data_IF_610051395849
#
_entry.id   IF_610051395849
#
_cell.length_a   1.000
_cell.length_b   1.000
_cell.length_c   1.000
_cell.angle_alpha   90.00
_cell.angle_beta   90.00
_cell.angle_gamma   90.00
#
_symmetry.space_group_name_H-M   'P 1'
#
loop_
_entity.id
_entity.type
_entity.pdbx_description
1 polymer ?
#
# COMPACT_ATOMS: atom_id res chain seq x y z
N UNK A 1 5.31 6.24 -6.02
CA UNK A 1 5.75 7.76 -6.21
C UNK A 1 4.10 8.66 -5.43
N UNK A 2 3.60 8.79 -6.33
CA UNK A 2 1.83 10.00 -5.75
C UNK A 2 1.40 9.23 -4.26
N UNK A 3 0.94 8.11 -3.80
CA UNK A 3 0.43 7.49 -3.20
C UNK A 3 1.87 7.71 -1.44
N UNK A 4 2.77 7.69 -1.71
CA UNK A 4 3.81 7.41 -0.80
C UNK A 4 4.16 9.52 -0.45
N UNK A 5 3.77 10.28 -1.79
CA UNK A 5 3.64 11.44 -1.12
C UNK A 5 2.39 12.13 -0.43
N UNK A 6 1.63 12.02 -1.12
CA UNK A 6 0.01 11.69 -0.37
C UNK A 6 -0.01 11.31 1.11
N UNK A 7 0.72 10.43 1.36
CA UNK A 7 0.93 9.69 2.60
C UNK A 7 1.91 10.55 3.43
N UNK A 8 3.19 11.08 3.10
CA UNK A 8 4.23 11.78 3.92
C UNK A 8 3.46 13.04 3.96
N UNK A 9 2.72 13.61 2.91
CA UNK A 9 2.54 15.18 3.07
C UNK A 9 1.38 15.21 4.07
N UNK A 10 -0.11 14.03 4.17
CA UNK A 10 -0.63 13.71 5.11
C UNK A 10 -0.22 13.61 6.69
N UNK A 11 0.35 12.95 6.58
CA UNK A 11 1.73 12.52 8.03
C UNK A 11 2.21 14.00 8.59
N UNK A 12 2.81 15.04 7.53
CA UNK A 12 3.41 16.07 7.81
C UNK A 12 2.58 16.86 8.59
N UNK A 13 0.82 17.37 7.93
CA UNK A 13 0.10 17.90 8.01
C UNK A 13 -0.52 17.58 9.26
N UNK A 14 -0.78 16.52 9.74
CA UNK A 14 -1.47 15.63 10.75
C UNK A 14 -0.70 16.25 12.24
N UNK A 15 1.00 15.94 12.13
CA UNK A 15 1.69 15.75 13.16
C UNK A 15 1.54 17.42 13.52
N UNK A 16 1.89 18.31 12.35
CA UNK A 16 1.53 19.39 12.43
C UNK A 16 -0.12 20.37 13.39
N UNK A 17 -0.81 19.36 12.47
CA UNK A 17 -2.44 19.91 13.07
C UNK A 17 -2.49 19.39 14.77
N UNK A 18 -1.65 18.07 15.27
CA UNK A 18 -1.25 17.55 16.32
C UNK A 18 -0.40 18.61 17.47
N UNK A 19 0.33 19.18 16.56
CA UNK A 19 0.77 20.46 17.71
C UNK A 19 0.37 21.40 18.14
N UNK A 20 -0.78 22.00 17.22
CA UNK A 20 -1.81 22.70 17.12
C UNK A 20 -2.56 22.41 17.85
N UNK A 21 -3.42 21.56 18.35
CA UNK A 21 -4.15 20.48 19.34
C UNK A 21 -3.51 20.86 20.85
N UNK A 22 -2.45 20.35 20.88
CA UNK A 22 -1.37 20.54 21.88
C UNK A 22 -1.58 21.77 22.58
N UNK A 23 -0.71 23.08 21.52
CA UNK A 23 -0.58 24.28 22.35
C UNK A 23 -2.05 24.89 22.17
N UNK A 24 -3.27 24.70 21.79
CA UNK A 24 -4.66 25.28 21.97
C UNK A 24 -5.11 24.91 23.26
N UNK A 25 -4.81 23.65 23.41
CA UNK A 25 -4.98 23.00 24.83
C UNK A 25 -4.46 23.68 25.67
N UNK A 26 -2.88 23.66 25.80
CA UNK A 26 -1.85 24.34 26.77
C UNK A 26 -2.65 25.73 27.24
N UNK A 27 -2.79 26.92 26.46
CA UNK A 27 -3.41 27.87 26.46
C UNK A 27 -4.79 28.09 26.89
N UNK A 28 -5.48 27.01 27.29
CA UNK A 28 -6.51 27.08 27.60
C UNK A 28 -6.69 26.99 29.33
N UNK A 29 -5.59 25.63 29.59
CA UNK A 29 -5.34 25.41 31.18
C UNK A 29 -4.65 26.50 31.69
N UNK A 30 -4.21 26.96 30.81
CA UNK A 30 -3.17 28.44 31.18
C UNK A 30 -3.68 29.16 31.91
N UNK A 31 -5.40 29.41 31.97
CA UNK A 31 -5.77 30.60 32.26
C UNK A 31 -6.82 31.82 31.65
N UNK A 32 -7.28 31.02 30.11
CA UNK A 32 -8.46 32.10 29.81
C UNK A 32 -9.39 31.75 29.11
N UNK A 33 -10.04 30.73 29.29
CA UNK A 33 -11.25 30.04 28.90
C UNK A 33 -11.66 28.62 30.11
N UNK A 34 -12.93 28.45 30.25
CA UNK A 34 -13.22 26.71 30.70
C UNK A 34 -14.10 25.94 29.64
N UNK A 35 -13.84 27.08 28.76
CA UNK A 35 -15.13 26.20 27.30
C UNK A 35 -13.60 26.49 26.20
N UNK A 36 -13.30 25.14 26.06
CA UNK A 36 -12.31 25.02 24.95
C UNK A 36 -13.75 24.97 23.43
N UNK A 37 -13.34 25.72 22.37
CA UNK A 37 -14.14 25.54 20.82
C UNK A 37 -12.78 25.41 20.13
N UNK A 38 -12.20 24.75 19.23
CA UNK A 38 -11.04 24.50 18.65
C UNK A 38 -11.58 25.27 17.56
N UNK A 39 -10.39 25.88 17.09
CA UNK A 39 -10.94 26.95 15.80
C UNK A 39 -11.20 26.25 15.06
N UNK A 40 -11.27 27.06 14.03
CA UNK A 40 -12.29 26.27 12.82
C UNK A 40 -11.35 26.03 11.50
N UNK A 41 -9.96 26.66 11.28
CA UNK A 41 -8.60 26.67 11.10
C UNK A 41 -8.28 25.52 11.61
N UNK A 42 -8.06 24.84 12.66
CA UNK A 42 -7.84 23.22 13.35
C UNK A 42 -8.72 22.33 13.03
N UNK A 43 -9.88 22.62 12.97
CA UNK A 43 -10.75 21.38 12.27
C UNK A 43 -10.37 21.20 10.83
N UNK A 44 -10.04 22.33 9.88
CA UNK A 44 -10.28 22.03 8.69
C UNK A 44 -8.80 21.54 8.40
N UNK A 45 -7.44 21.97 9.19
CA UNK A 45 -6.41 21.44 8.67
C UNK A 45 -6.38 19.89 9.27
N UNK A 46 -6.82 19.49 10.07
CA UNK A 46 -7.13 18.31 10.65
C UNK A 46 -8.16 17.24 9.58
N UNK A 47 -9.17 17.82 8.97
CA UNK A 47 -10.05 17.24 8.16
C UNK A 47 -9.46 17.15 6.57
N UNK A 48 -7.98 18.26 6.40
CA UNK A 48 -7.48 17.63 4.80
C UNK A 48 -6.44 16.89 5.12
N UNK A 49 -5.88 16.75 6.42
CA UNK A 49 -4.74 15.51 6.35
C UNK A 49 -5.31 13.99 6.57
N UNK A 50 -7.09 14.16 7.24
CA UNK A 50 -7.66 13.06 7.41
C UNK A 50 -7.65 12.54 5.78
N UNK A 51 -8.26 13.37 4.81
CA UNK A 51 -8.54 13.36 3.54
C UNK A 51 -7.45 12.61 2.94
N UNK A 52 -6.45 13.53 3.37
CA UNK A 52 -4.89 13.32 2.33
C UNK A 52 -4.25 11.59 2.39
N UNK A 53 -4.58 11.51 3.65
CA UNK A 53 -4.25 10.01 4.23
C UNK A 53 -5.01 8.58 3.54
N UNK A 54 -6.02 9.01 3.72
CA UNK A 54 -7.60 8.43 3.22
C UNK A 54 -7.22 7.68 1.98
N UNK A 55 -6.69 9.13 1.18
CA UNK A 55 -6.90 8.88 -0.44
C UNK A 55 -5.38 8.14 -0.62
N UNK A 56 -4.41 8.46 -0.06
CA UNK A 56 -3.11 7.96 -0.03
C UNK A 56 -3.44 6.63 0.00
N UNK A 57 -3.47 6.09 1.46
CA UNK A 57 -3.81 4.86 1.65
C UNK A 57 -4.68 4.33 0.60
N UNK A 58 -5.34 4.61 0.33
CA UNK A 58 -6.55 3.75 -0.96
C UNK A 58 -6.27 3.43 -2.13
N UNK A 59 -5.24 4.48 -3.04
CA UNK A 59 -4.36 4.35 -4.02
C UNK A 59 -3.11 3.64 -3.86
N UNK A 60 -2.45 3.48 -2.73
CA UNK A 60 -1.50 2.39 -2.01
C UNK A 60 -1.85 1.25 -2.13
N UNK A 61 -3.36 0.59 -2.23
CA UNK A 61 -4.03 -0.55 -2.07
C UNK A 61 -3.37 -1.53 -3.16
N UNK A 62 -3.09 -2.68 -3.50
CA UNK A 62 -2.23 -3.50 -4.36
C UNK A 62 -4.27 -3.57 -4.95
N UNK A 63 -4.07 -3.88 -5.94
CA UNK A 63 -5.03 -4.15 -7.14
C UNK A 63 -5.75 -5.38 -6.72
N UNK A 64 -7.04 -5.52 -6.66
CA UNK A 64 -7.84 -7.07 -6.27
C UNK A 64 -7.61 -8.09 -7.23
N UNK A 65 -6.77 -9.07 -6.80
CA UNK A 65 -6.44 -10.50 -7.49
C UNK A 65 -7.95 -10.95 -8.14
N UNK A 66 -7.85 -11.31 -8.83
CA UNK A 66 -9.15 -12.08 -10.15
C UNK A 66 -9.55 -13.40 -9.49
N UNK A 67 -10.31 -14.15 -8.67
CA UNK A 67 -10.81 -15.08 -7.86
C UNK A 67 -11.18 -16.20 -8.89
N UNK A 68 -11.08 -16.13 -10.03
CA UNK A 68 -12.05 -17.30 -11.05
C UNK A 68 -10.44 -17.78 -11.57
N UNK A 69 -10.77 -18.79 -11.28
CA UNK A 69 -9.37 -19.91 -11.36
C UNK A 69 -9.64 -19.92 -13.48
N UNK A 70 -10.90 -20.13 -14.43
CA UNK A 70 -10.65 -19.51 -15.60
C UNK A 70 -10.29 -18.24 -16.23
N UNK A 71 -9.39 -17.42 -15.45
CA UNK A 71 -9.00 -16.40 -15.70
C UNK A 71 -7.29 -16.77 -15.65
N UNK A 72 -7.08 -17.13 -14.30
CA UNK A 72 -5.61 -17.83 -13.69
C UNK A 72 -5.34 -19.10 -15.41
N UNK A 73 -6.21 -20.04 -15.41
CA UNK A 73 -5.85 -20.65 -16.71
C UNK A 73 -5.77 -20.32 -17.86
N UNK A 74 -6.54 -19.21 -18.46
CA UNK A 74 -6.06 -18.36 -19.40
C UNK A 74 -4.44 -17.95 -19.64
N UNK A 75 -4.12 -17.52 -18.72
CA UNK A 75 -2.55 -17.30 -18.70
C UNK A 75 -1.65 -18.37 -18.71
N UNK A 76 -2.03 -19.78 -18.35
CA UNK A 76 -1.54 -20.92 -18.58
C UNK A 76 -1.33 -21.56 -19.27
N UNK A 77 -0.16 -22.60 -19.83
CA UNK A 77 0.06 -22.77 -21.17
C UNK A 77 0.15 -24.66 -20.94
N UNK A 78 -0.35 -25.61 -21.65
CA UNK A 78 0.15 -26.90 -21.25
C UNK A 78 1.31 -27.18 -21.39
N UNK A 79 2.65 -26.95 -21.87
CA UNK A 79 3.84 -27.43 -21.19
C UNK A 79 4.59 -26.99 -20.29
N UNK A 80 3.64 -25.56 -19.07
CA UNK A 80 4.24 -25.55 -18.15
C UNK A 80 3.13 -26.55 -17.01
N UNK A 81 2.00 -26.90 -17.51
CA UNK A 81 1.23 -27.58 -16.35
C UNK A 81 1.69 -29.26 -16.77
N UNK A 82 1.92 -29.55 -18.19
CA UNK A 82 2.59 -31.27 -18.68
C UNK A 82 4.45 -31.36 -18.00
N UNK A 83 5.02 -30.57 -17.73
CA UNK A 83 6.32 -30.54 -17.17
C UNK A 83 6.39 -31.72 -15.84
N UNK A 84 5.56 -31.84 -15.42
CA UNK A 84 5.42 -33.27 -14.58
C UNK A 84 6.98 -32.97 -13.71
N UNK A 85 7.14 -31.97 -13.14
CA UNK A 85 8.85 -31.70 -12.39
C UNK A 85 9.06 -32.82 -11.59
N UNK A 86 7.72 -33.11 -10.73
CA UNK A 86 8.06 -34.50 -9.71
C UNK A 86 8.71 -35.47 -10.29
N UNK A 87 8.36 -35.99 -11.63
CA UNK A 87 8.48 -37.23 -12.61
C UNK A 87 10.04 -36.90 -13.65
N UNK A 88 10.26 -35.76 -13.86
CA UNK A 88 11.73 -35.77 -14.40
C UNK A 88 12.04 -36.45 -15.20
N UNK A 89 11.99 -37.24 -16.13
CA UNK A 89 12.98 -38.23 -16.83
C UNK A 89 14.35 -37.12 -17.36
N UNK A 90 15.88 -37.62 -16.81
CA UNK A 90 16.96 -37.06 -16.86
C UNK A 90 17.57 -38.16 -17.99
N UNK A 91 16.87 -39.19 -18.86
CA UNK A 91 17.74 -39.87 -19.83
C UNK A 91 16.51 -39.83 -20.87
N UNK A 92 17.08 -38.66 -21.48
CA UNK A 92 16.36 -38.19 -22.62
C UNK A 92 17.36 -37.92 -23.46
N UNK A 93 16.57 -37.87 -24.95
CA UNK A 93 17.38 -37.30 -26.17
C UNK A 93 18.46 -36.04 -26.23
N UNK A 94 17.85 -35.58 -25.39
CA UNK A 94 18.28 -33.97 -24.82
C UNK A 94 19.51 -34.19 -24.34
N UNK A 95 19.60 -35.30 -23.59
CA UNK A 95 21.09 -35.28 -22.56
C UNK A 95 21.82 -35.39 -23.73
N UNK A 96 21.79 -36.88 -24.16
CA UNK A 96 22.85 -37.33 -24.91
C UNK A 96 23.61 -36.37 -25.97
N UNK A 97 22.59 -35.27 -26.76
CA UNK A 97 23.21 -34.37 -27.65
C UNK A 97 23.39 -33.45 -27.03
N UNK A 98 23.70 -32.99 -25.65
CA UNK A 98 24.11 -31.94 -24.98
C UNK A 98 25.49 -32.47 -24.95
N UNK A 99 26.02 -33.78 -24.46
CA UNK A 99 27.27 -34.37 -24.01
C UNK A 99 28.06 -34.50 -25.23
N UNK A 100 27.63 -34.87 -26.38
CA UNK A 100 28.20 -34.71 -27.79
C UNK A 100 28.91 -33.93 -28.21
N UNK A 101 28.17 -32.35 -27.92
CA UNK A 101 28.60 -31.37 -28.20
C UNK A 101 29.36 -30.79 -26.96
N UNK A 102 30.10 -31.00 -26.51
CA UNK A 102 31.00 -30.78 -25.15
C UNK A 102 32.62 -31.46 -24.89
#
# INVERSE_FOLDING_TARGET
MLHQLLISLGTLVFCHGAYSVYVERILLHGGTSLQYIPSTWLISQLAVSFLLLVIGITISAPPIKNVYWKAELKQRSIDGFDSKMGFINLHTRATRIHQSSS
#
